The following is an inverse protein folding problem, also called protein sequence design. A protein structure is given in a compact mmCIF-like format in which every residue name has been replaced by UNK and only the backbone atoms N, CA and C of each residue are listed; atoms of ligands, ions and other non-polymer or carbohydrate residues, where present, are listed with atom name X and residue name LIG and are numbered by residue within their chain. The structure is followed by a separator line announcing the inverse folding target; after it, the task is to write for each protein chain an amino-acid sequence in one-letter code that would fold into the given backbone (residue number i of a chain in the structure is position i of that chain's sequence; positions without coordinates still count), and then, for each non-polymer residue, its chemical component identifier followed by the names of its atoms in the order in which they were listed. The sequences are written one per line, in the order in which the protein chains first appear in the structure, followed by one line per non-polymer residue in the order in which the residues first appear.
data_IF_664419023011
#
_entry.id   IF_664419023011
#
_cell.length_a   1.000
_cell.length_b   1.000
_cell.length_c   1.000
_cell.angle_alpha   90.00
_cell.angle_beta   90.00
_cell.angle_gamma   90.00
#
_symmetry.space_group_name_H-M   'P 1'
#
loop_
_entity.id
_entity.type
_entity.pdbx_description
1 polymer ?
#
# COMPACT_ATOMS: atom_id res chain seq x y z
N UNK A 1 -4.55 -21.10 0.59
CA UNK A 1 -3.95 -22.12 0.00
C UNK A 1 -2.84 -21.18 -0.58
N UNK A 2 -2.01 -21.95 -0.25
CA UNK A 2 -0.13 -21.39 -1.22
C UNK A 2 -0.10 -21.35 -2.49
N UNK A 3 0.62 -19.83 -3.20
CA UNK A 3 0.22 -19.90 -4.65
C UNK A 3 1.68 -19.91 -5.24
N UNK A 4 2.56 -19.05 -4.09
CA UNK A 4 4.02 -19.02 -5.03
C UNK A 4 4.82 -18.32 -4.02
N UNK A 5 5.66 -18.27 -3.78
CA UNK A 5 6.61 -17.69 -2.96
C UNK A 5 8.44 -17.60 -4.16
N UNK A 6 8.85 -15.98 -4.19
CA UNK A 6 10.03 -15.82 -4.72
C UNK A 6 10.91 -15.35 -3.28
N UNK A 7 12.19 -15.54 -3.22
CA UNK A 7 13.19 -14.38 -2.60
C UNK A 7 14.27 -14.59 -4.03
N UNK A 8 14.51 -12.83 -3.47
CA UNK A 8 15.91 -12.65 -4.13
C UNK A 8 16.55 -11.11 -3.32
N UNK A 9 17.36 -11.37 -3.86
CA UNK A 9 18.78 -10.18 -3.34
C UNK A 9 19.17 -9.62 -4.87
N UNK A 10 19.53 -8.07 -4.78
CA UNK A 10 20.37 -7.36 -6.08
C UNK A 10 19.79 -8.15 -7.97
N UNK A 11 19.89 -8.79 -8.20
CA UNK A 11 19.89 -9.56 -9.36
C UNK A 11 19.54 -11.09 -9.75
N UNK A 12 19.86 -11.67 -8.42
CA UNK A 12 19.38 -12.90 -8.25
C UNK A 12 18.15 -13.23 -7.93
N UNK A 13 17.86 -14.30 -8.33
CA UNK A 13 16.43 -15.23 -7.73
C UNK A 13 17.04 -16.18 -6.66
N UNK A 14 17.01 -16.12 -5.55
CA UNK A 14 17.55 -17.25 -4.67
C UNK A 14 16.70 -18.24 -4.62
N UNK A 15 15.17 -18.07 -4.18
CA UNK A 15 14.38 -19.10 -4.64
C UNK A 15 12.92 -18.82 -5.70
N UNK A 16 12.24 -19.86 -5.73
CA UNK A 16 11.32 -19.61 -6.60
C UNK A 16 10.37 -21.16 -6.58
N UNK A 17 9.24 -20.70 -6.38
CA UNK A 17 8.22 -21.71 -5.90
C UNK A 17 6.95 -21.57 -6.84
N UNK A 18 6.03 -22.58 -7.25
CA UNK A 18 4.53 -22.24 -7.30
C UNK A 18 3.91 -23.44 -6.86
N UNK A 19 2.21 -22.96 -6.60
CA UNK A 19 1.89 -24.19 -6.54
C UNK A 19 1.26 -24.71 -7.73
N UNK A 20 0.85 -25.97 -7.83
CA UNK A 20 0.74 -26.85 -8.97
C UNK A 20 0.01 -26.07 -9.96
N UNK A 21 -1.74 -25.47 -9.80
CA UNK A 21 -1.81 -24.96 -10.41
C UNK A 21 -1.66 -23.21 -10.78
N UNK A 22 -0.30 -22.83 -10.92
CA UNK A 22 -0.09 -21.32 -10.91
C UNK A 22 0.96 -21.59 -11.55
N UNK A 23 1.50 -20.75 -12.11
CA UNK A 23 2.24 -20.32 -13.80
C UNK A 23 3.12 -18.86 -13.27
N UNK A 24 4.09 -18.68 -13.85
CA UNK A 24 4.76 -17.77 -13.95
C UNK A 24 4.56 -16.36 -14.40
N UNK A 25 4.08 -16.64 -15.24
CA UNK A 25 3.04 -15.31 -16.10
C UNK A 25 1.78 -15.39 -15.54
N UNK A 26 1.75 -16.05 -14.61
CA UNK A 26 -0.24 -15.48 -13.95
C UNK A 26 -0.24 -14.80 -12.74
N UNK A 27 -0.68 -13.46 -13.83
CA UNK A 27 -1.23 -12.27 -12.77
C UNK A 27 -2.04 -12.37 -11.52
N UNK A 28 -1.73 -11.82 -10.17
CA UNK A 28 -1.84 -11.89 -9.11
C UNK A 28 -2.49 -10.66 -8.53
N UNK A 29 -3.67 -10.75 -8.02
CA UNK A 29 -4.00 -9.54 -7.28
C UNK A 29 -3.14 -9.46 -5.98
N UNK A 30 -2.37 -7.90 -5.75
CA UNK A 30 -1.61 -7.88 -4.70
C UNK A 30 -2.24 -6.70 -3.95
N UNK A 31 -3.50 -6.49 -3.78
CA UNK A 31 -4.54 -5.74 -2.96
C UNK A 31 -3.63 -4.49 -2.14
N UNK A 32 -3.74 -4.25 -1.15
CA UNK A 32 -3.31 -3.54 -0.22
C UNK A 32 -2.10 -3.08 -0.46
N UNK A 33 -1.16 -4.13 -0.83
CA UNK A 33 0.36 -3.93 -1.29
C UNK A 33 0.47 -2.67 -2.09
N UNK A 34 -0.42 -2.55 -3.16
CA UNK A 34 -0.67 -1.78 -3.91
C UNK A 34 -0.60 0.17 -3.35
N UNK A 35 -0.40 0.18 -1.89
CA UNK A 35 -0.62 1.76 -1.61
C UNK A 35 0.86 1.60 -0.98
N UNK A 36 2.13 0.78 -1.44
CA UNK A 36 3.20 1.03 -1.27
C UNK A 36 3.87 1.99 -2.70
N UNK A 37 2.79 1.98 -3.70
CA UNK A 37 3.76 2.97 -4.34
C UNK A 37 2.68 4.26 -4.14
N UNK A 38 2.60 4.27 -3.53
CA UNK A 38 2.49 6.18 -2.79
C UNK A 38 3.38 6.09 -1.84
N UNK A 39 4.13 5.57 -1.52
CA UNK A 39 5.15 5.99 -0.47
C UNK A 39 6.58 6.56 -1.85
N UNK A 40 6.40 5.80 -2.63
CA UNK A 40 7.65 6.38 -3.68
C UNK A 40 7.80 7.76 -4.46
N UNK A 41 6.08 8.17 -4.65
CA UNK A 41 5.42 9.27 -5.28
C UNK A 41 5.76 9.96 -4.68
N UNK A 42 5.60 10.05 -3.05
CA UNK A 42 5.31 11.14 -1.80
C UNK A 42 6.65 11.55 -1.26
N UNK A 43 7.54 10.00 -1.62
CA UNK A 43 9.02 10.57 -1.40
C UNK A 43 9.60 11.40 -2.72
N UNK A 44 9.38 11.14 -3.86
CA UNK A 44 9.70 11.99 -5.03
C UNK A 44 9.25 13.77 -4.67
N UNK A 45 8.01 13.96 -4.53
CA UNK A 45 7.32 15.17 -4.08
C UNK A 45 7.71 16.10 -2.89
N UNK A 46 8.43 15.34 -2.08
CA UNK A 46 8.59 15.76 -0.81
C UNK A 46 10.56 16.32 -0.86
N UNK A 47 11.08 15.21 -2.02
CA UNK A 47 12.65 16.06 -2.42
C UNK A 47 12.56 17.13 -3.62
N UNK A 48 11.29 17.13 -4.22
CA UNK A 48 10.90 18.17 -5.04
C UNK A 48 10.03 19.32 -4.44
N UNK A 49 10.25 19.50 -3.49
CA UNK A 49 9.69 20.30 -2.01
C UNK A 49 8.10 20.56 -2.54
N UNK A 50 7.02 20.24 -2.90
CA UNK A 50 5.93 19.89 -3.38
C UNK A 50 5.07 19.34 -2.23
N UNK A 51 5.12 18.41 -1.63
CA UNK A 51 4.77 17.88 -0.95
C UNK A 51 5.27 18.30 0.92
N UNK A 52 4.77 18.80 2.05
CA UNK A 52 5.24 18.90 3.13
C UNK A 52 3.87 17.89 4.14
N UNK A 53 4.90 17.13 4.66
CA UNK A 53 4.10 16.48 5.67
C UNK A 53 3.43 16.94 6.71
N UNK A 54 3.87 18.07 6.89
CA UNK A 54 2.99 18.74 8.25
C UNK A 54 1.64 19.76 7.93
N UNK A 55 1.29 19.90 6.48
CA UNK A 55 0.25 20.73 6.00
C UNK A 55 -0.85 19.83 6.06
N UNK A 56 -2.07 20.07 6.09
CA UNK A 56 -3.20 19.48 6.58
C UNK A 56 -3.63 19.46 5.12
N UNK A 57 -4.28 18.34 4.48
CA UNK A 57 -5.05 17.56 3.54
C UNK A 57 -5.81 19.18 2.74
N UNK A 58 -6.90 19.79 3.46
CA UNK A 58 -7.37 20.64 2.73
C UNK A 58 -6.43 22.07 1.98
N UNK A 59 -5.02 21.98 2.57
CA UNK A 59 -4.11 22.95 2.03
C UNK A 59 -3.74 22.61 0.36
N UNK A 60 -3.75 21.71 0.40
CA UNK A 60 -3.62 20.78 -1.20
C UNK A 60 -5.33 20.15 -2.00
N UNK A 61 -6.15 19.13 -1.07
CA UNK A 61 -7.28 19.59 -1.11
C UNK A 61 -8.40 20.41 -0.83
N UNK A 62 -8.06 21.71 -1.28
CA UNK A 62 -9.40 22.68 -0.22
C UNK A 62 -11.06 21.89 -0.77
N UNK A 63 -11.45 21.20 -1.22
CA UNK A 63 -12.60 20.78 -1.12
C UNK A 63 -13.33 19.37 -0.35
N UNK A 64 -12.06 18.51 0.06
CA UNK A 64 -11.81 17.34 0.57
C UNK A 64 -13.41 17.23 1.92
N UNK A 65 -13.51 15.96 2.06
CA UNK A 65 -14.63 16.04 3.02
C UNK A 65 -13.94 15.96 4.60
N UNK A 66 -14.78 16.74 5.51
CA UNK A 66 -14.46 16.65 6.96
C UNK A 66 -13.63 15.77 7.71
N UNK A 67 -13.62 14.59 6.87
CA UNK A 67 -12.71 13.48 7.67
C UNK A 67 -11.51 13.75 7.70
N UNK A 68 -10.99 14.83 6.01
CA UNK A 68 -9.90 15.02 6.09
C UNK A 68 -8.93 15.76 6.10
N UNK A 69 -9.98 17.15 5.97
CA UNK A 69 -9.92 18.55 5.81
C UNK A 69 -8.79 18.95 7.26
N UNK A 70 -8.89 18.51 8.20
CA UNK A 70 -7.34 19.22 8.95
C UNK A 70 -6.87 18.17 9.40
N UNK A 71 -6.50 16.65 8.93
CA UNK A 71 -5.84 15.98 8.92
C UNK A 71 -4.31 16.38 8.52
N UNK A 72 -3.57 16.42 9.07
CA UNK A 72 -2.05 16.16 8.51
C UNK A 72 -1.64 15.11 7.62
N UNK A 73 -0.80 15.37 6.46
CA UNK A 73 -0.39 14.52 5.44
C UNK A 73 0.40 13.71 5.75
N UNK A 74 1.12 13.87 6.91
CA UNK A 74 1.53 12.64 7.99
C UNK A 74 0.97 11.84 8.35
N UNK A 75 -0.16 12.63 9.43
CA UNK A 75 -0.86 11.13 10.21
C UNK A 75 -1.73 10.50 9.20
N UNK A 76 -2.15 11.11 7.65
CA UNK A 76 -3.15 10.20 6.90
C UNK A 76 -2.01 9.34 6.23
N UNK A 77 -0.71 9.33 5.74
CA UNK A 77 0.39 8.48 5.86
C UNK A 77 0.30 6.97 6.76
N UNK A 78 0.39 7.58 7.78
CA UNK A 78 0.49 6.46 9.06
C UNK A 78 -0.54 5.82 9.66
N UNK A 79 -1.98 5.83 8.79
CA UNK A 79 -2.80 5.18 9.04
C UNK A 79 -3.41 6.10 10.86
N UNK A 80 -3.01 7.10 11.18
CA UNK A 80 -3.11 8.09 12.06
C UNK A 80 -4.04 8.54 12.26
N UNK A 81 -5.32 8.88 12.04
CA UNK A 81 -6.92 9.42 11.83
C UNK A 81 -7.89 8.77 12.30
N UNK A 82 -8.79 9.17 13.18
CA UNK A 82 -9.96 9.07 12.84
C UNK A 82 -11.06 9.73 12.39
N UNK A 83 -12.47 8.90 11.67
CA UNK A 83 -13.05 9.46 10.85
C UNK A 83 -14.16 8.38 10.68
N UNK A 84 -15.39 9.02 10.18
CA UNK A 84 -16.43 7.70 10.15
C UNK A 84 -16.09 6.90 8.85
N UNK A 85 -14.79 6.96 8.21
CA UNK A 85 -14.84 5.50 7.28
C UNK A 85 -14.03 4.06 8.03
N UNK A 86 -15.15 3.00 7.54
CA UNK A 86 -14.70 1.86 8.40
C UNK A 86 -14.23 0.96 7.59
N UNK A 87 -13.21 0.32 7.89
CA UNK A 87 -12.43 -0.70 7.02
C UNK A 87 -12.90 -2.29 7.46
N UNK A 88 -14.12 -2.12 7.68
CA UNK A 88 -15.03 -3.68 8.00
C UNK A 88 -15.39 -4.64 6.97
N UNK A 89 -14.73 -5.52 6.32
CA UNK A 89 -14.63 -6.35 5.33
C UNK A 89 -16.31 -7.60 5.61
N UNK A 90 -16.60 -7.75 6.62
CA UNK A 90 -17.22 -8.79 6.99
C UNK A 90 -19.14 -8.16 7.17
N UNK A 91 -18.74 -6.41 7.26
CA UNK A 91 -20.37 -6.11 7.20
C UNK A 91 -20.79 -5.37 5.73
N UNK A 92 -21.77 -5.91 5.08
CA UNK A 92 -22.45 -4.88 3.74
C UNK A 92 -22.44 -3.82 4.27
N UNK A 93 -21.90 -2.87 3.13
CA UNK A 93 -22.21 -1.40 2.78
C UNK A 93 -21.57 -1.49 4.09
N UNK A 94 -20.66 -1.47 5.02
CA UNK A 94 -19.04 -0.57 5.25
C UNK A 94 -18.80 0.18 4.06
N UNK A 95 -18.09 1.10 4.52
CA UNK A 95 -17.52 1.92 3.78
C UNK A 95 -16.29 1.55 2.86
N UNK A 96 -15.06 0.72 3.52
CA UNK A 96 -14.44 0.34 2.32
C UNK A 96 -15.51 -0.81 1.45
N UNK A 97 -16.40 -1.89 1.85
CA UNK A 97 -17.38 -2.16 1.25
C UNK A 97 -17.76 -1.36 0.41
N UNK A 98 -18.48 -0.20 0.41
CA UNK A 98 -18.95 0.97 -1.15
C UNK A 98 -17.66 1.54 -1.58
N UNK A 99 -16.54 1.31 -1.17
CA UNK A 99 -15.42 2.51 -1.97
C UNK A 99 -14.88 1.15 -2.79
N UNK A 100 -15.40 -0.16 -2.79
CA UNK A 100 -14.84 -1.30 -4.39
C UNK A 100 -15.25 -1.17 -5.15
N UNK A 101 -16.53 -0.64 -5.74
CA UNK A 101 -16.95 -0.70 -7.07
C UNK A 101 -16.79 0.54 -7.21
N UNK A 102 -16.28 1.83 -6.29
CA UNK A 102 -15.51 3.32 -7.12
C UNK A 102 -13.98 3.04 -7.54
N UNK A 103 -13.49 1.72 -7.10
CA UNK A 103 -11.85 1.48 -7.31
C UNK A 103 -12.00 0.70 -8.25
N UNK A 104 -13.79 0.13 -9.10
CA UNK A 104 -13.67 -0.84 -10.33
C UNK A 104 -13.70 -2.26 -9.72
N UNK A 105 -13.29 -2.83 -8.47
CA UNK A 105 -12.60 -3.82 -7.92
C UNK A 105 -14.30 -4.65 -7.76
N UNK A 106 -14.72 -4.07 -7.67
CA UNK A 106 -16.79 -4.60 -7.63
C UNK A 106 -17.63 -3.89 -8.60
N UNK A 107 -18.47 -4.92 -8.68
CA UNK A 107 -19.90 -4.32 -9.57
C UNK A 107 -20.65 -2.80 -8.73
N UNK A 108 -21.27 -2.62 -9.42
CA UNK A 108 -22.04 -1.27 -8.94
C UNK A 108 -23.30 -1.47 -8.19
N UNK A 109 -23.54 -1.34 -7.00
CA UNK A 109 -24.62 -1.69 -6.34
C UNK A 109 -26.32 -1.46 -6.91
N UNK A 110 -26.56 -2.15 -7.61
CA UNK A 110 -27.92 -2.28 -7.92
C UNK A 110 -28.76 -0.67 -7.61
N UNK A 111 -29.02 0.46 -8.64
CA UNK A 111 -29.64 1.24 -7.90
C UNK A 111 -29.12 2.65 -7.42
N UNK A 112 -27.45 2.55 -7.50
CA UNK A 112 -26.94 3.66 -7.35
C UNK A 112 -25.98 4.40 -8.16
N UNK A 113 -25.78 5.49 -8.58
CA UNK A 113 -24.61 5.89 -9.30
C UNK A 113 -23.42 5.91 -8.45
N UNK A 114 -22.77 5.03 -9.39
CA UNK A 114 -21.18 4.48 -9.27
C UNK A 114 -20.18 6.54 -9.14
N UNK A 115 -20.01 7.07 -8.53
CA UNK A 115 -19.66 7.96 -7.87
C UNK A 115 -17.90 8.08 -8.54
N UNK A 116 -17.01 8.82 -8.92
CA UNK A 116 -15.70 8.70 -9.42
C UNK A 116 -15.13 9.03 -7.67
N UNK A 117 -13.71 8.83 -8.02
CA UNK A 117 -12.60 8.30 -6.27
C UNK A 117 -12.97 9.54 -5.60
N UNK A 118 -12.69 11.05 -6.16
CA UNK A 118 -12.65 12.26 -5.98
C UNK A 118 -13.90 12.63 -4.76
N UNK A 119 -14.96 11.83 -5.56
CA UNK A 119 -16.55 12.39 -5.15
C UNK A 119 -17.01 11.38 -4.09
N UNK A 120 -16.28 10.21 -3.66
CA UNK A 120 -16.30 9.50 -2.81
C UNK A 120 -15.46 9.72 -1.47
N UNK A 121 -14.29 10.36 -2.08
CA UNK A 121 -13.41 10.46 -0.95
C UNK A 121 -13.89 12.01 -0.62
N UNK A 122 -14.33 12.87 -1.13
CA UNK A 122 -15.21 14.04 -0.99
C UNK A 122 -16.04 13.71 0.40
N UNK A 123 -17.01 13.08 0.25
CA UNK A 123 -18.03 12.45 0.87
C UNK A 123 -17.94 11.91 2.11
N UNK A 124 -16.36 11.04 2.48
CA UNK A 124 -16.32 11.02 4.01
C UNK A 124 -16.18 11.91 5.21
N UNK A 125 -17.01 12.05 6.41
CA UNK A 125 -16.54 12.84 7.14
C UNK A 125 -16.39 12.77 8.48
N UNK A 126 -16.28 14.01 9.24
CA UNK A 126 -15.22 13.59 10.77
C UNK A 126 -16.50 13.02 11.30
N UNK A 127 -15.76 12.69 12.81
CA UNK A 127 -17.02 12.71 14.06
C UNK A 127 -17.22 13.45 14.30
N UNK A 128 -18.78 13.63 15.05
CA UNK A 128 -19.22 14.58 15.78
C UNK A 128 -18.28 15.83 16.39
N UNK A 129 -17.16 15.24 16.94
CA UNK A 129 -16.48 16.05 17.71
C UNK A 129 -15.44 16.96 16.57
N UNK A 130 -15.39 16.92 15.81
CA UNK A 130 -14.77 16.74 14.27
C UNK A 130 -13.13 17.00 14.51
N UNK A 131 -12.53 16.32 15.64
CA UNK A 131 -11.38 15.80 15.71
C UNK A 131 -11.08 14.69 15.24
N UNK A 132 -9.82 15.06 14.56
CA UNK A 132 -9.25 13.53 13.38
C UNK A 132 -8.16 12.83 14.52
N UNK A 133 -7.94 13.75 15.81
CA UNK A 133 -6.61 12.84 16.45
C UNK A 133 -6.83 11.49 16.76
N UNK A 134 -5.96 10.36 16.31
CA UNK A 134 -5.84 9.16 16.96
C UNK A 134 -5.29 9.78 18.57
N UNK A 135 -5.71 8.82 19.56
CA UNK A 135 -5.39 8.60 20.64
C UNK A 135 -4.85 7.49 21.39
N UNK A 136 -4.77 6.54 20.55
CA UNK A 136 -4.62 5.41 20.81
C UNK A 136 -2.94 5.01 19.96
N UNK A 137 -2.38 4.21 20.09
CA UNK A 137 -1.23 3.95 19.86
C UNK A 137 -1.40 2.86 18.81
N UNK A 138 -2.62 2.45 18.56
CA UNK A 138 -2.92 1.56 17.20
C UNK A 138 -3.18 2.16 16.30
N UNK A 139 -2.45 1.76 14.77
CA UNK A 139 -3.00 1.72 13.21
C UNK A 139 -4.67 1.71 13.04
N UNK A 140 -4.96 3.14 12.61
CA UNK A 140 -6.74 3.30 12.02
C UNK A 140 -6.40 2.82 10.82
N UNK A 141 -6.31 2.05 10.30
CA UNK A 141 -6.19 1.43 8.83
C UNK A 141 -7.16 1.76 8.08
N UNK A 142 -6.85 2.83 6.70
CA UNK A 142 -8.26 3.16 6.61
C UNK A 142 -7.67 3.06 4.59
N UNK A 143 -8.13 2.11 3.66
CA UNK A 143 -7.92 2.03 2.43
C UNK A 143 -7.97 3.60 1.61
N UNK A 144 -9.03 4.20 1.64
CA UNK A 144 -9.26 5.40 1.39
C UNK A 144 -7.90 7.01 2.11
N UNK A 145 -7.49 6.55 3.05
CA UNK A 145 -5.98 7.55 3.02
C UNK A 145 -5.23 7.24 2.49
N UNK A 146 -5.44 5.92 1.19
CA UNK A 146 -4.29 6.20 0.04
C UNK A 146 -4.72 6.95 -0.64
N UNK A 147 -5.60 6.29 -0.83
CA UNK A 147 -6.50 7.33 -2.19
C UNK A 147 -6.39 8.63 -2.03
N UNK A 148 -6.63 9.33 -1.05
CA UNK A 148 -6.91 10.73 -0.83
C UNK A 148 -5.22 11.12 -0.89
N UNK A 149 -4.21 10.51 -0.55
CA UNK A 149 -2.66 11.18 -0.79
C UNK A 149 -2.11 10.86 -2.36
N UNK A 150 -3.29 10.23 -2.90
CA UNK A 150 -3.10 9.96 -4.46
C UNK A 150 -3.56 11.16 -5.06
N UNK A 151 -5.10 11.98 -4.66
CA UNK A 151 -5.33 13.26 -5.31
C UNK A 151 -4.42 14.18 -5.34
N UNK A 152 -3.69 14.16 -3.88
CA UNK A 152 -2.72 15.05 -3.51
C UNK A 152 -1.70 15.09 -4.44
N UNK A 153 -1.11 13.73 -4.90
CA UNK A 153 0.03 13.44 -6.03
C UNK A 153 0.01 14.04 -7.52
N UNK A 154 -1.40 13.78 -8.08
CA UNK A 154 -1.74 13.92 -9.05
C UNK A 154 -1.93 15.66 -8.80
N UNK A 155 -2.40 16.40 -7.97
CA UNK A 155 -2.68 17.78 -7.84
C UNK A 155 -1.57 18.54 -7.85
N UNK A 156 -0.72 17.82 -7.11
CA UNK A 156 0.93 19.09 -6.97
C UNK A 156 2.02 18.34 -8.06
N UNK A 157 1.78 17.10 -8.18
CA UNK A 157 2.72 17.32 -9.60
C UNK A 157 2.35 17.58 -11.36
N UNK A 158 1.02 17.97 -11.44
CA UNK A 158 0.51 17.81 -12.15
C UNK A 158 0.82 16.39 -13.68
N UNK A 159 0.84 15.77 -12.83
CA UNK A 159 0.85 14.42 -13.91
C UNK A 159 0.07 13.36 -13.54
N UNK A 160 -0.59 12.42 -13.81
CA UNK A 160 -1.66 11.71 -13.52
C UNK A 160 -0.71 10.29 -12.68
N UNK A 161 -1.65 8.97 -11.86
CA UNK A 161 -1.63 8.54 -11.28
C UNK A 161 -1.10 7.31 -11.85
N UNK A 162 -2.00 7.05 -13.49
CA UNK A 162 -1.56 6.47 -14.29
C UNK A 162 0.23 6.51 -14.95
N UNK A 163 0.42 7.86 -15.19
CA UNK A 163 1.57 8.11 -15.39
C UNK A 163 2.93 7.97 -14.53
N UNK A 164 2.48 8.44 -12.81
CA UNK A 164 3.88 7.96 -12.30
C UNK A 164 3.67 5.95 -11.84
N UNK A 165 2.74 5.15 -12.64
CA UNK A 165 2.43 3.99 -12.34
C UNK A 165 3.37 3.63 -13.56
N UNK A 166 3.15 3.61 -14.59
CA UNK A 166 4.17 3.51 -15.83
C UNK A 166 5.76 4.20 -15.66
N UNK A 167 6.25 5.00 -15.32
CA UNK A 167 7.10 5.21 -15.26
C UNK A 167 8.15 4.51 -14.31
N UNK A 168 6.82 3.94 -12.95
CA UNK A 168 7.69 3.29 -12.14
C UNK A 168 7.49 1.71 -12.71
N UNK A 169 6.51 0.84 -14.33
CA UNK A 169 6.68 0.32 -14.05
C UNK A 169 8.55 -0.57 -15.16
N UNK A 170 8.73 1.27 -16.36
CA UNK A 170 9.70 1.08 -17.04
C UNK A 170 10.88 1.06 -15.83
N UNK A 171 11.17 1.78 -15.13
CA UNK A 171 12.34 1.59 -13.92
C UNK A 171 12.66 0.64 -13.11
N UNK A 172 10.83 -0.01 -12.98
CA UNK A 172 11.25 -1.27 -12.19
C UNK A 172 12.18 -2.62 -13.29
N UNK A 173 11.54 -2.70 -14.72
CA UNK A 173 11.75 -3.59 -15.54
C UNK A 173 10.66 -4.69 -15.44
N UNK A 174 9.39 -4.17 -15.43
CA UNK A 174 8.23 -5.67 -14.69
C UNK A 174 8.46 -6.22 -16.38
N UNK A 175 8.38 -7.49 -16.59
CA UNK A 175 7.86 -8.49 -17.55
C UNK A 175 6.73 -8.45 -17.89
N UNK A 176 5.57 -8.25 -17.33
CA UNK A 176 4.50 -8.43 -17.91
C UNK A 176 3.78 -7.11 -17.58
N UNK A 177 4.22 -6.28 -16.63
CA UNK A 177 3.82 -5.18 -16.55
C UNK A 177 2.80 -4.81 -15.32
N UNK A 178 2.08 -3.98 -15.13
CA UNK A 178 0.93 -3.96 -14.06
C UNK A 178 0.21 -3.21 -14.04
N UNK A 179 -1.55 -4.63 -14.03
CA UNK A 179 -2.57 -4.53 -13.66
C UNK A 179 -3.25 -3.49 -12.57
N UNK A 180 -4.55 -2.56 -12.83
CA UNK A 180 -5.02 -1.91 -11.71
C UNK A 180 -6.42 -1.68 -11.94
N UNK A 181 -7.44 -1.99 -11.29
CA UNK A 181 -8.51 -1.03 -11.42
C UNK A 181 -8.25 0.26 -11.09
N UNK A 182 -9.44 0.86 -11.94
CA UNK A 182 -9.58 2.07 -12.20
C UNK A 182 -10.91 2.79 -11.99
N UNK A 183 -11.75 4.08 -11.24
CA UNK A 183 -12.84 4.70 -11.36
C UNK A 183 -12.88 4.57 -12.73
N UNK A 184 -14.59 4.89 -12.95
CA UNK A 184 -14.85 5.23 -14.07
C UNK A 184 -14.51 6.19 -15.08
N UNK A 185 -13.28 7.48 -14.70
CA UNK A 185 -12.84 8.02 -15.09
C UNK A 185 -11.00 7.98 -15.29
N UNK A 186 -10.77 6.72 -14.95
CA UNK A 186 -9.30 6.02 -15.18
C UNK A 186 -8.28 6.40 -14.41
N UNK A 187 -9.06 6.66 -13.44
CA UNK A 187 -7.87 7.22 -12.11
C UNK A 187 -7.82 5.46 -11.46
N UNK A 188 -6.43 5.57 -11.37
CA UNK A 188 -6.19 4.05 -10.52
C UNK A 188 -6.40 4.15 -8.87
N UNK A 189 -6.89 2.82 -8.54
CA UNK A 189 -7.09 2.23 -7.44
C UNK A 189 -5.51 2.36 -6.53
N UNK A 190 -5.35 3.29 -5.73
CA UNK A 190 -4.36 2.94 -5.58
C UNK A 190 -4.37 2.07 -3.90
N UNK A 191 -4.91 2.41 -3.63
CA UNK A 191 -5.32 1.31 -2.16
C UNK A 191 -5.84 -0.20 -2.26
N UNK A 192 -5.70 -0.75 -3.33
CA UNK A 192 -6.31 -1.77 -3.53
C UNK A 192 -5.94 -2.75 -5.17
N UNK A 193 -5.73 -1.26 -6.04
CA UNK A 193 -6.21 -2.29 -7.22
C UNK A 193 -5.59 -3.40 -8.10
N UNK A 194 -4.11 -3.10 -7.74
CA UNK A 194 -3.14 -4.09 -8.05
C UNK A 194 -2.87 -5.30 -8.35
N UNK A 195 -2.18 -5.75 -9.93
CA UNK A 195 -1.83 -6.96 -9.63
C UNK A 195 -1.06 -7.42 -10.46
N UNK A 196 -0.05 -8.31 -10.60
CA UNK A 196 1.33 -8.64 -10.43
C UNK A 196 1.53 -9.96 -10.64
N UNK A 197 2.61 -10.40 -11.68
CA UNK A 197 3.23 -11.57 -12.07
C UNK A 197 3.89 -11.82 -10.54
N UNK A 198 4.46 -12.94 -10.41
CA UNK A 198 5.15 -13.19 -9.02
C UNK A 198 6.18 -12.84 -8.75
N UNK A 199 7.08 -12.81 -10.44
CA UNK A 199 8.40 -11.96 -10.86
C UNK A 199 8.27 -10.47 -10.56
N UNK A 200 7.01 -9.99 -11.09
CA UNK A 200 6.88 -8.38 -11.06
C UNK A 200 7.25 -7.93 -9.49
N UNK A 201 5.88 -8.90 -8.78
CA UNK A 201 6.17 -8.52 -7.39
C UNK A 201 7.55 -8.95 -7.06
N UNK A 202 8.25 -9.58 -6.94
CA UNK A 202 9.78 -9.61 -6.47
C UNK A 202 10.66 -8.30 -6.95
N UNK A 203 10.25 -8.12 -8.38
CA UNK A 203 11.04 -6.52 -8.67
C UNK A 203 10.39 -5.42 -8.66
N UNK A 204 9.25 -5.12 -7.66
CA UNK A 204 8.85 -4.06 -7.26
C UNK A 204 9.74 -4.06 -5.61
N UNK A 205 9.84 -5.17 -5.15
CA UNK A 205 10.50 -5.39 -3.57
C UNK A 205 11.76 -4.64 -3.80
N UNK A 206 12.77 -5.58 -4.98
CA UNK A 206 13.79 -5.13 -5.24
C UNK A 206 13.93 -3.43 -5.51
N UNK A 207 13.11 -3.06 -6.20
CA UNK A 207 13.22 -1.08 -6.30
C UNK A 207 13.32 -0.73 -5.16
N UNK A 208 12.70 -0.96 -3.82
CA UNK A 208 12.73 -0.35 -2.72
C UNK A 208 13.73 -0.71 -1.97
N UNK A 209 14.73 -1.95 -2.63
CA UNK A 209 15.87 -2.42 -1.90
C UNK A 209 16.76 -1.60 -2.42
N UNK A 210 17.00 -1.40 -3.30
CA UNK A 210 18.06 -0.42 -3.57
C UNK A 210 17.79 1.11 -4.15
N UNK A 211 16.79 1.34 -3.03
CA UNK A 211 16.33 2.72 -2.38
C UNK A 211 15.62 3.58 -3.30
N UNK A 212 14.58 3.21 -4.57
CA UNK A 212 14.02 3.69 -5.84
C UNK A 212 14.92 3.57 -6.86
N UNK A 213 15.80 3.03 -6.58
CA UNK A 213 16.58 3.27 -7.69
C UNK A 213 16.70 1.88 -9.09
N UNK A 214 16.04 2.18 -10.08
CA UNK A 214 15.51 1.82 -11.43
C UNK A 214 16.61 0.93 -12.01
N UNK A 215 16.12 0.05 -12.38
CA UNK A 215 17.27 -0.36 -13.89
C UNK A 215 17.76 0.23 -14.74
N UNK A 216 17.28 1.04 -14.90
CA UNK A 216 17.18 2.20 -16.35
C UNK A 216 17.98 3.60 -15.96
N UNK A 217 18.25 3.45 -14.56
CA UNK A 217 19.10 4.00 -14.01
C UNK A 217 18.32 5.46 -13.71
N UNK A 218 17.18 5.50 -13.92
CA UNK A 218 16.06 6.68 -13.16
C UNK A 218 15.77 5.97 -11.89
N UNK A 219 15.71 7.50 -10.99
CA UNK A 219 15.69 7.03 -9.54
C UNK A 219 13.75 7.21 -9.59
N UNK A 220 12.89 6.44 -9.08
CA UNK A 220 11.49 6.50 -8.40
C UNK A 220 11.78 6.36 -6.60
N UNK A 221 11.36 7.83 -6.58
CA UNK A 221 10.92 7.99 -5.05
C UNK A 221 12.01 9.05 -4.47
N UNK A 222 12.53 8.63 -3.09
CA UNK A 222 13.46 9.53 -2.35
C UNK A 222 13.75 8.05 -1.59
N UNK A 223 15.33 7.92 -1.60
CA UNK A 223 16.46 7.84 -0.50
C UNK A 223 16.08 8.15 0.39
N UNK A 224 15.89 9.76 1.06
CA UNK A 224 16.06 10.38 1.97
C UNK A 224 14.72 9.68 2.73
N UNK A 225 13.50 9.73 1.92
CA UNK A 225 12.41 9.74 2.89
C UNK A 225 12.59 8.15 3.39
N UNK A 226 12.69 7.23 2.28
CA UNK A 226 12.75 5.69 2.88
C UNK A 226 13.41 5.39 3.72
N UNK A 227 14.65 6.19 3.79
CA UNK A 227 15.71 6.33 4.78
C UNK A 227 14.93 6.89 6.04
N UNK A 228 14.59 7.69 6.09
CA UNK A 228 13.78 8.50 7.46
C UNK A 228 12.73 7.42 8.01
N UNK A 229 12.08 6.98 6.93
CA UNK A 229 10.49 5.71 7.39
C UNK A 229 11.61 4.77 8.47
N UNK A 230 12.61 3.85 7.34
CA UNK A 230 12.66 2.58 8.56
C UNK A 230 13.22 3.05 9.68
N UNK A 231 13.50 4.20 9.98
CA UNK A 231 14.34 4.95 10.90
C UNK A 231 12.95 5.81 12.62
N UNK A 232 12.25 5.90 11.73
CA UNK A 232 10.81 6.03 12.20
C UNK A 232 9.97 5.88 13.27
N UNK A 233 9.50 5.91 14.20
CA UNK A 233 8.00 5.24 14.66
C UNK A 233 7.11 5.59 14.18
N UNK A 234 5.59 4.15 14.59
CA UNK A 234 4.73 4.68 13.65
C UNK A 234 3.47 3.89 14.95
N UNK A 235 2.48 4.54 14.41
CA UNK A 235 1.27 3.35 15.30
C UNK A 235 1.40 1.91 14.93
N UNK A 236 0.95 1.27 16.00
CA UNK A 236 1.11 -0.58 15.84
C UNK A 236 0.11 -0.65 15.44
N UNK A 237 0.27 -2.08 14.29
CA UNK A 237 -0.45 -2.40 13.43
C UNK A 237 -0.66 -4.20 13.51
N UNK A 238 0.36 -4.55 13.82
CA UNK A 238 0.17 -6.18 14.10
C UNK A 238 0.93 -6.43 15.22
N UNK A 239 0.35 -7.20 16.54
CA UNK A 239 1.62 -7.47 17.55
C UNK A 239 2.25 -8.75 17.19
N UNK A 240 3.23 -9.30 16.94
CA UNK A 240 3.91 -10.23 16.74
C UNK A 240 4.17 -11.25 18.08
N UNK A 241 4.75 -10.43 18.36
CA UNK A 241 4.51 -11.04 19.96
C UNK A 241 4.61 -9.67 21.53
N UNK A 242 4.94 -9.93 22.65
CA UNK A 242 4.77 -9.55 23.59
C UNK A 242 4.94 -8.22 23.42
N UNK A 243 6.52 -7.71 23.15
CA UNK A 243 7.46 -6.25 22.62
C UNK A 243 7.80 -6.60 21.33
N UNK A 244 7.40 -7.05 20.34
CA UNK A 244 7.53 -6.81 18.89
C UNK A 244 6.42 -6.56 18.28
N UNK A 245 6.11 -5.48 17.72
CA UNK A 245 4.90 -4.83 16.38
C UNK A 245 5.66 -4.95 15.07
N UNK A 246 5.09 -5.02 14.41
CA UNK A 246 4.99 -4.19 13.21
C UNK A 246 4.05 -2.98 13.13
N UNK A 247 4.58 -2.13 12.85
CA UNK A 247 4.56 -0.25 12.77
C UNK A 247 3.82 -0.13 11.26
N UNK A 248 2.77 1.10 11.25
CA UNK A 248 2.73 2.07 10.38
C UNK A 248 3.27 2.82 9.92
N UNK A 249 3.84 3.02 8.60
CA UNK A 249 4.79 4.39 8.69
C UNK A 249 4.83 4.72 7.21
N UNK A 250 4.39 5.69 6.78
CA UNK A 250 4.43 6.49 5.33
C UNK A 250 4.26 5.91 4.61
N UNK A 251 2.79 4.83 4.51
CA UNK A 251 2.27 4.04 3.85
C UNK A 251 2.94 2.85 3.06
N UNK A 252 3.94 2.11 4.19
CA UNK A 252 4.25 0.91 4.81
C UNK A 252 4.06 0.27 6.27
N UNK A 253 4.38 -0.68 5.80
CA UNK A 253 4.52 -1.48 7.25
C UNK A 253 5.72 -2.08 7.41
N UNK A 254 6.30 -1.66 8.80
CA UNK A 254 7.88 -1.42 9.26
C UNK A 254 8.16 -2.50 10.91
N UNK A 255 8.84 -3.29 10.49
CA UNK A 255 9.36 -4.07 11.61
C UNK A 255 10.89 -4.34 11.84
N UNK A 256 11.75 -3.45 12.84
CA UNK A 256 13.00 -3.90 12.84
C UNK A 256 13.77 -3.09 11.66
N UNK A 257 14.81 -3.99 10.71
CA UNK A 257 15.21 -3.57 9.66
C UNK A 257 14.41 -3.72 8.11
N UNK A 258 13.01 -4.34 8.45
CA UNK A 258 12.20 -4.64 6.74
C UNK A 258 11.25 -3.62 7.18
N UNK A 259 11.12 -3.37 5.87
CA UNK A 259 9.71 -2.67 5.68
C UNK A 259 8.81 -4.16 4.34
N UNK A 260 7.10 -3.25 4.03
CA UNK A 260 6.49 -4.17 3.17
C UNK A 260 5.08 -3.80 3.29
N UNK A 261 4.49 -4.99 2.88
CA UNK A 261 2.87 -4.82 3.50
C UNK A 261 1.89 -5.95 3.08
N UNK A 262 1.07 -6.02 3.62
CA UNK A 262 0.05 -7.28 3.66
C UNK A 262 -0.93 -7.13 2.46
N UNK A 263 -1.25 -8.03 2.17
CA UNK A 263 -2.80 -8.03 0.97
C UNK A 263 -3.32 -8.53 1.63
N UNK A 264 -4.90 -8.07 1.45
CA UNK A 264 -6.26 -8.86 1.49
C UNK A 264 -6.30 -10.42 0.86
N UNK A 265 -6.31 -11.42 1.64
CA UNK A 265 -6.66 -12.43 0.97
C UNK A 265 -4.80 -13.38 1.41
N UNK A 266 -3.93 -12.76 1.76
CA UNK A 266 -3.25 -13.61 2.09
C UNK A 266 -1.34 -13.22 1.07
N UNK A 267 -1.44 -12.07 0.65
CA UNK A 267 -0.69 -11.73 0.04
C UNK A 267 0.74 -10.96 1.12
N UNK A 268 1.78 -11.56 0.47
CA UNK A 268 3.22 -10.09 1.68
C UNK A 268 4.38 -10.00 0.55
N UNK A 269 4.44 -8.70 0.89
CA UNK A 269 6.14 -8.63 0.18
C UNK A 269 7.04 -7.44 1.36
N UNK A 270 7.80 -8.36 1.73
CA UNK A 270 8.87 -8.11 2.70
C UNK A 270 10.33 -8.02 2.35
N UNK A 271 10.90 -6.71 2.44
CA UNK A 271 11.92 -6.05 2.37
C UNK A 271 12.90 -6.15 3.06
N UNK A 272 14.32 -6.46 3.57
CA UNK A 272 14.67 -5.90 4.19
C UNK A 272 15.89 -4.99 3.93
N UNK A 273 16.45 -3.97 4.01
CA UNK A 273 16.98 -3.06 3.74
C UNK A 273 18.28 -3.34 4.32
N UNK A 274 18.91 -3.91 5.25
CA UNK A 274 19.98 -4.48 5.47
C UNK A 274 20.60 -5.77 4.55
N UNK A 275 20.17 -6.34 4.78
CA UNK A 275 20.26 -7.74 3.73
C UNK A 275 20.53 -7.72 2.61
N UNK A 276 19.30 -6.65 2.11
CA UNK A 276 18.88 -6.21 0.34
C UNK A 276 17.63 -7.42 0.20
N UNK A 277 17.74 -8.70 0.51
CA UNK A 277 16.66 -9.85 0.39
C UNK A 277 15.71 -9.24 0.83
N UNK A 278 14.48 -9.96 -0.45
CA UNK A 278 13.38 -9.49 -0.40
C UNK A 278 12.76 -10.65 -0.58
N UNK A 279 11.41 -10.76 -0.27
CA UNK A 279 10.48 -11.93 -0.26
C UNK A 279 9.13 -11.49 -1.12
N UNK A 280 8.61 -12.01 -1.87
CA UNK A 280 7.37 -11.90 -2.50
C UNK A 280 6.33 -13.28 -2.43
N UNK A 281 5.31 -13.38 -1.40
CA UNK A 281 4.43 -14.48 -1.20
C UNK A 281 3.47 -14.12 -1.73
N UNK A 282 2.77 -15.21 -2.54
CA UNK A 282 1.01 -15.00 -2.68
C UNK A 282 0.42 -16.54 -2.27
N UNK A 283 -0.66 -16.23 -1.28
CA UNK A 283 -1.57 -17.01 -1.16
C UNK A 283 -2.92 -16.52 -1.52
N UNK A 284 -4.29 -17.53 -1.06
CA UNK A 284 -5.55 -17.41 -0.67
C UNK A 284 -6.31 -17.67 -0.08
N UNK A 285 -6.78 -17.08 1.23
CA UNK A 285 -7.45 -17.35 2.44
C UNK A 285 -8.63 -17.36 2.17
N UNK A 286 -9.18 -18.73 2.38
CA UNK A 286 -10.50 -19.63 1.68
C UNK A 286 -11.46 -18.90 3.19
N UNK A 287 -11.44 -17.61 3.50
CA UNK A 287 -12.59 -17.60 4.85
C UNK A 287 -13.16 -16.18 4.55
N UNK A 288 -14.31 -16.36 4.72
CA UNK A 288 -15.92 -14.88 4.52
C UNK A 288 -14.75 -13.63 4.72
N UNK A 289 -14.43 -13.58 6.03
CA UNK A 289 -13.51 -12.29 5.70
C UNK A 289 -11.98 -12.08 5.35
N UNK A 290 -11.72 -13.13 4.61
CA UNK A 290 -10.17 -13.03 3.59
C UNK A 290 -9.41 -12.80 5.04
N UNK A 291 -9.64 -13.02 6.28
CA UNK A 291 -8.44 -12.20 7.39
C UNK A 291 -8.46 -13.46 8.56
N UNK A 292 -6.95 -13.33 8.76
CA UNK A 292 -6.98 -14.43 10.09
C UNK A 292 -6.27 -13.86 10.83
N UNK A 293 -5.80 -13.78 11.88
CA UNK A 293 -5.07 -13.02 12.62
C UNK A 293 -3.57 -13.74 12.95
N UNK A 294 -3.99 -15.04 13.30
CA UNK A 294 -2.88 -16.06 13.50
C UNK A 294 -2.08 -16.70 12.03
N UNK A 295 -2.94 -16.43 11.16
CA UNK A 295 -2.00 -16.72 9.66
C UNK A 295 -1.24 -15.68 9.33
N UNK A 296 -2.13 -13.92 9.33
CA UNK A 296 -1.20 -12.74 9.20
C UNK A 296 -0.15 -13.36 9.88
N UNK A 297 0.32 -13.26 11.17
CA UNK A 297 1.62 -13.28 12.31
C UNK A 297 2.18 -14.32 11.53
N UNK A 298 1.73 -15.66 11.43
CA UNK A 298 2.50 -17.01 10.50
C UNK A 298 3.30 -16.16 9.52
N UNK A 299 2.68 -15.50 8.66
CA UNK A 299 3.17 -15.40 7.52
C UNK A 299 4.18 -14.49 7.78
N UNK A 300 4.03 -13.04 8.43
CA UNK A 300 4.92 -12.11 8.58
C UNK A 300 5.84 -12.62 9.51
N UNK A 301 6.22 -13.59 10.26
CA UNK A 301 7.44 -14.43 10.71
C UNK A 301 8.12 -15.52 9.87
N UNK A 302 7.52 -15.67 9.22
CA UNK A 302 7.92 -16.48 8.31
C UNK A 302 9.14 -16.00 7.30
N UNK A 303 8.04 -14.37 6.37
CA UNK A 303 9.02 -13.82 5.84
C UNK A 303 10.11 -12.88 6.32
N UNK A 304 9.86 -12.75 7.33
CA UNK A 304 10.98 -11.58 8.60
C UNK A 304 12.14 -13.00 8.20
N UNK A 305 11.87 -13.91 9.06
CA UNK A 305 12.84 -15.18 9.16
C UNK A 305 13.58 -15.39 7.87
N UNK A 306 12.87 -15.44 6.61
CA UNK A 306 13.53 -15.44 5.10
C UNK A 306 14.47 -14.22 5.36
N UNK A 307 13.12 -12.68 4.85
CA UNK A 307 14.65 -12.18 4.93
C UNK A 307 15.49 -11.65 5.45
N UNK A 308 15.61 -12.02 6.67
CA UNK A 308 16.86 -11.40 7.88
C UNK A 308 17.97 -12.25 7.50
N UNK A 309 17.95 -13.66 6.61
CA UNK A 309 18.76 -14.31 6.14
C UNK A 309 20.17 -13.68 5.44
N UNK A 310 21.79 -13.64 5.36
CA UNK A 310 22.28 -13.33 4.39
C UNK A 310 22.81 -14.74 4.02
N UNK A 311 22.00 -14.21 2.72
CA UNK A 311 22.97 -15.47 1.61
C UNK A 311 23.94 -14.75 0.59
#
# INVERSE_FOLDING_TARGET
AFCSLIVGKDQDILFEQYAKDFSTNQPQTIMSITKMFIHLFVGELIDRKLINLNKKISFYLPKIGSGYANAKVKDVLDMNIVNLYSEDYTKAYSSSFLHEPVGGWRLPIKGKNIQSQEQYLNSIKSLKSRDLKNYTDLAHYKSANTDVIGLIVEKVSKKSLRQWLLETVEATGFEEGLYIGTDRFGTPWMSGGGSLITRDFLRMGLLFSRFGKGINGKNIGSKTFLSKTINSEGPKYIQLSKDKFVCYVNSLMKCGNWIGHSGYGGQFLGINLKTKVVAAFFSVLETKSATNEKYKKDMVNMIDQIISKDY
#
